data_IF_079074962566
#
_entry.id   IF_079074962566
#
_cell.length_a   1.000
_cell.length_b   1.000
_cell.length_c   1.000
_cell.angle_alpha   90.00
_cell.angle_beta   90.00
_cell.angle_gamma   90.00
#
_symmetry.space_group_name_H-M   'P 1'
#
loop_
_entity.id
_entity.type
_entity.pdbx_description
1 polymer ?
#
# COMPACT_ATOMS: atom_id res chain seq x y z
N UNK A 1 67.49 -58.81 -58.85
CA UNK A 1 66.84 -59.67 -57.58
C UNK A 1 65.99 -58.10 -56.66
N UNK A 2 65.35 -58.31 -56.56
CA UNK A 2 64.34 -57.59 -55.40
C UNK A 2 63.48 -56.56 -56.14
N UNK A 3 62.63 -56.67 -56.57
CA UNK A 3 61.52 -56.31 -56.61
C UNK A 3 61.16 -55.49 -55.75
N UNK A 4 61.01 -53.70 -55.38
CA UNK A 4 60.70 -53.23 -53.70
C UNK A 4 59.14 -52.71 -54.32
N UNK A 5 57.94 -53.25 -53.35
CA UNK A 5 56.79 -52.80 -53.77
C UNK A 5 56.24 -51.38 -53.58
N UNK A 6 55.36 -50.61 -54.88
CA UNK A 6 55.05 -49.82 -54.72
C UNK A 6 53.55 -49.74 -54.19
N UNK A 7 53.11 -50.45 -53.13
CA UNK A 7 51.80 -50.57 -52.62
C UNK A 7 51.52 -49.06 -52.14
N UNK A 8 52.29 -47.87 -51.55
CA UNK A 8 51.68 -46.87 -51.11
C UNK A 8 50.93 -45.56 -51.48
N UNK A 9 51.17 -45.86 -53.06
CA UNK A 9 51.09 -44.47 -53.92
C UNK A 9 49.45 -44.47 -54.45
N UNK A 10 48.39 -45.10 -54.12
CA UNK A 10 47.14 -44.83 -54.54
C UNK A 10 46.19 -44.75 -53.14
N UNK A 11 45.94 -44.21 -52.35
CA UNK A 11 45.07 -43.62 -51.84
C UNK A 11 45.84 -42.44 -51.38
N UNK A 12 45.01 -41.22 -52.69
CA UNK A 12 44.82 -39.95 -52.31
C UNK A 12 44.02 -39.24 -51.41
N UNK A 13 44.34 -38.39 -50.37
CA UNK A 13 43.55 -38.15 -49.17
C UNK A 13 42.39 -37.18 -49.92
N UNK A 14 42.65 -36.88 -50.76
CA UNK A 14 41.23 -35.71 -52.15
C UNK A 14 40.20 -36.05 -52.06
N UNK A 15 40.01 -37.33 -51.66
CA UNK A 15 38.23 -37.73 -51.54
C UNK A 15 37.72 -37.69 -50.33
N UNK A 16 38.05 -37.89 -49.63
CA UNK A 16 37.94 -37.80 -47.82
C UNK A 16 37.48 -36.45 -47.11
N UNK A 17 38.76 -35.40 -47.99
CA UNK A 17 38.74 -34.00 -47.63
C UNK A 17 37.38 -33.41 -48.25
N UNK A 18 37.20 -33.88 -49.48
CA UNK A 18 35.77 -33.54 -50.49
C UNK A 18 34.44 -33.55 -49.55
N UNK A 19 34.55 -34.98 -48.96
CA UNK A 19 33.33 -35.14 -48.83
C UNK A 19 33.00 -34.83 -47.20
N UNK A 20 34.12 -34.41 -46.16
CA UNK A 20 33.95 -33.73 -45.45
C UNK A 20 33.31 -32.19 -45.65
N UNK A 21 33.90 -31.48 -46.66
CA UNK A 21 33.73 -30.69 -47.50
C UNK A 21 32.17 -30.31 -47.65
N UNK A 22 31.80 -30.96 -48.19
CA UNK A 22 30.20 -31.04 -48.48
C UNK A 22 29.16 -31.43 -47.36
N UNK A 23 29.48 -32.20 -46.51
CA UNK A 23 29.15 -32.37 -44.82
C UNK A 23 29.02 -31.21 -44.30
N UNK A 24 29.94 -30.11 -44.07
CA UNK A 24 29.88 -29.53 -43.51
C UNK A 24 29.48 -28.41 -43.95
N UNK A 25 29.09 -27.96 -45.67
CA UNK A 25 28.31 -27.21 -46.11
C UNK A 25 26.80 -27.36 -46.07
N UNK A 26 26.37 -28.61 -45.99
CA UNK A 26 25.13 -29.03 -45.59
C UNK A 26 24.46 -28.48 -44.35
N UNK A 27 25.21 -29.06 -43.40
CA UNK A 27 25.04 -28.98 -42.22
C UNK A 27 24.80 -26.78 -41.57
N UNK A 28 26.06 -25.95 -42.43
CA UNK A 28 25.73 -25.00 -42.00
C UNK A 28 24.77 -24.53 -43.01
N UNK A 29 24.08 -24.82 -44.21
CA UNK A 29 22.92 -24.70 -44.83
C UNK A 29 21.90 -24.84 -44.28
N UNK A 30 21.75 -26.36 -42.90
CA UNK A 30 20.64 -26.34 -42.68
C UNK A 30 20.26 -25.69 -41.10
N UNK A 31 21.97 -25.33 -40.28
CA UNK A 31 21.65 -24.52 -39.05
C UNK A 31 21.36 -23.00 -39.87
N UNK A 32 21.21 -22.58 -40.74
CA UNK A 32 21.01 -21.46 -41.64
C UNK A 32 19.63 -21.39 -41.87
N UNK A 33 19.11 -22.20 -42.59
CA UNK A 33 17.90 -22.76 -42.39
C UNK A 33 16.85 -22.88 -41.41
N UNK A 34 17.01 -23.40 -39.98
CA UNK A 34 16.61 -23.59 -38.79
C UNK A 34 16.65 -22.04 -38.55
N UNK A 35 18.31 -21.57 -38.35
CA UNK A 35 17.86 -19.84 -38.06
C UNK A 35 16.95 -19.28 -38.87
N UNK A 36 16.18 -19.02 -39.75
CA UNK A 36 15.73 -18.53 -40.80
C UNK A 36 13.99 -18.56 -40.52
N UNK A 37 13.88 -20.06 -40.23
CA UNK A 37 12.56 -20.99 -39.81
C UNK A 37 11.67 -20.33 -37.90
N UNK A 38 13.13 -19.88 -37.24
CA UNK A 38 13.46 -19.55 -35.52
C UNK A 38 13.30 -17.86 -36.02
N UNK A 39 13.36 -17.05 -36.73
CA UNK A 39 13.55 -15.84 -36.83
C UNK A 39 12.02 -15.62 -37.73
N UNK A 40 11.23 -16.71 -38.75
CA UNK A 40 9.94 -15.85 -39.36
C UNK A 40 8.84 -16.77 -37.99
N UNK A 41 9.35 -17.82 -37.35
CA UNK A 41 8.04 -18.19 -36.12
C UNK A 41 8.18 -16.85 -35.13
N UNK A 42 9.06 -15.88 -35.13
CA UNK A 42 9.39 -14.77 -34.20
C UNK A 42 8.65 -13.83 -34.10
N UNK A 43 8.47 -13.81 -35.41
CA UNK A 43 7.62 -12.47 -36.25
C UNK A 43 6.39 -12.25 -36.55
N UNK A 44 5.45 -13.22 -35.78
CA UNK A 44 4.25 -13.30 -36.07
C UNK A 44 3.47 -13.50 -34.79
N UNK A 45 3.50 -12.04 -34.01
CA UNK A 45 2.21 -11.73 -32.86
C UNK A 45 1.95 -10.76 -33.85
N UNK A 46 0.88 -11.53 -34.47
CA UNK A 46 -0.82 -10.49 -34.87
C UNK A 46 -1.15 -9.08 -34.10
N UNK A 47 -1.11 -8.08 -35.21
CA UNK A 47 -1.29 -6.95 -34.75
C UNK A 47 -2.61 -6.84 -33.53
N UNK A 48 -2.41 -6.48 -32.45
CA UNK A 48 -3.64 -6.18 -31.34
C UNK A 48 -4.79 -5.29 -32.10
N UNK A 49 -5.80 -6.33 -32.11
CA UNK A 49 -7.32 -5.65 -32.72
C UNK A 49 -7.20 -4.34 -31.89
N UNK A 50 -7.83 -3.10 -33.01
CA UNK A 50 -8.00 -1.91 -32.15
C UNK A 50 -8.67 -2.10 -30.73
N UNK A 51 -9.96 -2.85 -30.29
CA UNK A 51 -10.60 -2.94 -29.31
C UNK A 51 -9.33 -3.26 -28.15
N UNK A 52 -8.70 -3.80 -28.37
CA UNK A 52 -7.48 -4.37 -27.66
C UNK A 52 -6.08 -3.18 -27.45
N UNK A 53 -6.08 -2.77 -28.20
CA UNK A 53 -5.34 -1.40 -28.05
C UNK A 53 -5.74 -0.11 -27.16
N UNK A 54 -7.50 0.36 -27.49
CA UNK A 54 -8.15 0.82 -26.90
C UNK A 54 -8.36 0.49 -25.06
N UNK A 55 -8.66 -0.77 -24.98
CA UNK A 55 -8.45 -1.51 -23.78
C UNK A 55 -7.13 -1.36 -22.80
N UNK A 56 -6.04 -1.44 -23.49
CA UNK A 56 -4.65 -1.47 -23.15
C UNK A 56 -4.20 0.22 -22.55
N UNK A 57 -5.06 0.93 -23.55
CA UNK A 57 -4.90 2.62 -23.12
C UNK A 57 -5.93 2.91 -21.99
N UNK A 58 -6.97 2.76 -21.90
CA UNK A 58 -8.25 2.75 -21.30
C UNK A 58 -7.37 2.12 -19.46
N UNK A 59 -7.21 1.02 -19.53
CA UNK A 59 -6.35 0.79 -18.49
C UNK A 59 -5.40 1.13 -17.58
N UNK A 60 -4.51 1.60 -18.55
CA UNK A 60 -3.44 2.57 -18.39
C UNK A 60 -3.56 3.96 -17.77
N UNK A 61 -4.52 4.41 -18.41
CA UNK A 61 -5.24 5.68 -18.26
C UNK A 61 -5.53 5.75 -16.22
N UNK A 62 -6.97 4.49 -16.35
CA UNK A 62 -6.99 4.12 -14.78
C UNK A 62 -6.04 4.01 -13.96
N UNK A 63 -5.16 3.27 -14.14
CA UNK A 63 -4.02 3.28 -13.65
C UNK A 63 -3.12 4.35 -13.00
N UNK A 64 -2.78 5.21 -13.84
CA UNK A 64 -1.93 6.35 -13.50
C UNK A 64 -3.08 7.21 -13.12
N UNK A 65 -4.20 7.38 -12.94
CA UNK A 65 -5.19 8.28 -12.34
C UNK A 65 -5.51 7.84 -10.61
N UNK A 66 -5.21 6.66 -10.69
CA UNK A 66 -5.15 5.91 -9.50
C UNK A 66 -3.89 6.09 -8.54
N UNK A 67 -2.88 6.30 -9.29
CA UNK A 67 -1.69 6.12 -8.60
C UNK A 67 -1.48 7.67 -8.68
N UNK A 68 -1.47 8.68 -9.21
CA UNK A 68 -1.60 10.38 -8.71
C UNK A 68 -2.72 10.15 -7.59
N UNK A 69 -3.52 9.97 -7.61
CA UNK A 69 -4.59 10.13 -6.44
C UNK A 69 -3.67 9.23 -5.24
N UNK A 70 -3.59 8.35 -5.11
CA UNK A 70 -2.98 7.62 -3.77
C UNK A 70 -1.89 8.69 -3.78
N UNK A 71 -0.77 8.80 -4.74
CA UNK A 71 0.31 9.98 -4.44
C UNK A 71 -0.09 11.75 -3.56
N UNK A 72 -1.28 11.43 -3.96
CA UNK A 72 -1.80 13.01 -3.36
C UNK A 72 -2.06 12.88 -2.18
N UNK A 73 -3.09 11.87 -2.32
CA UNK A 73 -3.22 11.34 -0.45
C UNK A 73 -2.54 11.11 0.01
N UNK A 74 -1.29 10.70 -0.17
CA UNK A 74 -0.24 10.20 0.74
C UNK A 74 0.94 11.96 0.80
N UNK A 75 0.79 12.87 0.08
CA UNK A 75 1.47 14.02 0.51
C UNK A 75 0.99 14.78 1.04
N UNK A 76 -0.92 14.69 1.14
CA UNK A 76 -1.40 15.38 1.94
C UNK A 76 -1.43 14.89 3.60
N UNK A 77 -1.51 13.39 3.85
CA UNK A 77 -1.41 13.26 4.77
C UNK A 77 0.19 13.52 5.63
N UNK A 78 1.13 13.00 4.78
CA UNK A 78 2.28 13.49 5.00
C UNK A 78 3.29 15.08 5.03
N UNK A 79 2.42 15.89 5.01
CA UNK A 79 2.42 17.59 5.49
C UNK A 79 1.33 18.06 6.20
N UNK A 80 -0.05 16.92 6.27
CA UNK A 80 -0.75 17.09 7.54
C UNK A 80 0.66 17.02 9.31
N UNK A 81 1.12 15.72 8.84
CA UNK A 81 2.08 14.88 9.85
C UNK A 81 3.51 16.03 10.26
N UNK A 82 3.72 16.66 9.32
CA UNK A 82 4.49 17.99 9.73
C UNK A 82 4.51 19.12 9.90
N UNK A 83 3.11 19.55 10.30
CA UNK A 83 2.49 20.32 10.92
C UNK A 83 1.88 20.08 12.40
N UNK A 84 2.36 19.36 12.84
CA UNK A 84 1.75 18.53 13.96
C UNK A 84 0.03 17.97 14.21
N UNK A 85 -0.20 18.86 12.97
CA UNK A 85 -1.41 18.16 12.70
C UNK A 85 -1.85 15.94 12.89
N UNK A 86 -3.37 16.01 12.87
CA UNK A 86 -3.41 14.45 12.90
C UNK A 86 -4.29 13.97 11.27
N UNK A 87 -3.54 13.34 10.58
CA UNK A 87 -3.76 13.06 9.27
C UNK A 87 -5.49 12.37 9.59
N UNK A 88 -6.15 13.45 8.53
CA UNK A 88 -7.51 12.75 8.40
C UNK A 88 -7.59 12.22 6.68
N UNK A 89 -8.75 11.72 6.54
CA UNK A 89 -8.76 11.26 4.98
C UNK A 89 -10.46 11.49 5.16
N UNK A 90 -10.96 12.28 4.33
CA UNK A 90 -12.22 12.54 4.17
C UNK A 90 -12.95 12.91 5.30
N UNK A 91 -12.06 13.73 6.43
CA UNK A 91 -12.89 14.23 7.86
C UNK A 91 -12.70 12.96 8.86
N UNK A 92 -12.15 11.95 8.89
CA UNK A 92 -11.54 10.60 9.21
C UNK A 92 -10.79 10.54 9.79
N UNK A 93 -10.29 9.95 10.97
CA UNK A 93 -8.99 9.95 11.91
C UNK A 93 -8.87 8.33 12.64
N UNK A 94 -7.85 7.72 12.45
CA UNK A 94 -7.61 6.78 13.28
C UNK A 94 -6.87 6.91 14.03
N UNK A 95 -7.05 5.80 15.40
CA UNK A 95 -6.14 5.95 16.57
C UNK A 95 -5.84 4.32 16.85
N UNK A 96 -5.09 4.35 17.31
CA UNK A 96 -5.12 2.81 18.19
C UNK A 96 -4.88 3.08 19.80
N UNK A 97 -5.79 2.43 20.30
CA UNK A 97 -5.89 2.73 21.71
C UNK A 97 -5.47 2.52 22.53
N UNK A 98 -4.34 2.76 23.37
CA UNK A 98 -2.86 2.14 23.84
C UNK A 98 -3.07 1.99 25.19
N UNK A 99 -4.26 2.48 25.93
CA UNK A 99 -3.88 2.59 27.34
C UNK A 99 -5.46 2.19 27.69
N UNK A 100 -5.96 1.69 28.65
CA UNK A 100 -6.91 0.85 29.25
C UNK A 100 -7.94 1.87 30.58
N UNK A 101 -7.42 3.77 30.08
CA UNK A 101 -8.80 4.26 30.46
C UNK A 101 -10.36 4.37 29.92
N UNK A 102 -10.08 3.65 28.57
CA UNK A 102 -11.54 3.45 27.61
C UNK A 102 -12.35 2.14 27.98
N UNK A 103 -11.51 1.04 29.10
CA UNK A 103 -11.70 -0.41 29.39
C UNK A 103 -13.43 -0.08 30.55
N UNK A 104 -14.14 -0.89 29.92
CA UNK A 104 -14.11 -1.84 29.13
C UNK A 104 -15.02 -1.57 27.59
N UNK A 105 -15.01 -0.58 27.17
CA UNK A 105 -15.74 -0.15 26.11
C UNK A 105 -14.91 0.20 25.12
N UNK A 106 -13.12 0.64 25.26
CA UNK A 106 -12.45 0.53 24.05
C UNK A 106 -11.48 -0.49 24.92
N UNK A 107 -11.18 -1.34 24.31
CA UNK A 107 -10.73 -2.16 24.57
C UNK A 107 -9.11 -2.06 24.00
N UNK A 108 -7.76 -2.05 24.96
CA UNK A 108 -6.22 -2.15 24.59
C UNK A 108 -6.07 -2.99 23.13
N UNK A 109 -5.42 -1.72 21.96
CA UNK A 109 -4.76 -2.19 20.82
C UNK A 109 -6.09 -2.34 20.02
N UNK A 110 -7.23 -1.82 20.31
CA UNK A 110 -7.82 -1.80 18.81
C UNK A 110 -8.19 -0.04 18.34
N UNK A 111 -8.20 -0.72 17.19
CA UNK A 111 -8.60 1.26 16.13
C UNK A 111 -9.27 1.54 16.49
N UNK A 112 -9.80 2.54 16.58
CA UNK A 112 -10.96 3.87 16.74
C UNK A 112 -11.11 4.66 15.49
N UNK A 113 -12.25 4.85 14.95
CA UNK A 113 -11.96 6.02 13.67
C UNK A 113 -12.94 6.82 14.38
N UNK A 114 -12.54 7.83 14.47
CA UNK A 114 -13.37 8.94 14.49
C UNK A 114 -13.44 10.22 13.57
N UNK A 115 -14.56 10.63 13.55
CA UNK A 115 -15.30 11.80 12.46
C UNK A 115 -15.10 12.97 12.80
N UNK A 116 -14.59 14.05 12.46
CA UNK A 116 -14.43 15.39 12.63
C UNK A 116 -15.97 15.98 13.36
N UNK A 117 -16.58 16.25 13.74
CA UNK A 117 -17.36 16.87 14.10
C UNK A 117 -17.54 17.93 13.12
N UNK A 118 -19.36 18.22 12.88
CA UNK A 118 -19.45 19.65 12.07
C UNK A 118 -20.42 20.53 13.14
N UNK A 119 -19.90 20.60 13.91
CA UNK A 119 -20.55 21.72 14.99
C UNK A 119 -19.78 20.97 16.21
N UNK A 120 -18.27 21.48 16.31
CA UNK A 120 -17.76 20.85 17.92
C UNK A 120 -18.19 21.76 19.30
N UNK A 121 -19.24 22.87 18.96
CA UNK A 121 -19.34 23.10 19.91
C UNK A 121 -21.03 22.83 20.78
N UNK A 122 -21.68 21.92 19.63
CA UNK A 122 -22.56 21.32 19.77
C UNK A 122 -22.45 19.49 20.09
N UNK A 123 -21.54 19.53 20.77
CA UNK A 123 -21.71 17.65 21.00
C UNK A 123 -22.92 17.17 22.03
N UNK A 124 -22.93 15.96 21.97
CA UNK A 124 -24.09 15.79 22.88
C UNK A 124 -22.90 14.78 24.29
N UNK A 125 -23.76 15.21 25.37
CA UNK A 125 -23.21 14.68 26.53
C UNK A 125 -23.06 12.32 26.12
N UNK A 126 -22.55 12.26 26.30
CA UNK A 126 -22.01 10.94 26.22
C UNK A 126 -21.32 10.73 24.98
N UNK A 127 -21.05 11.53 23.97
CA UNK A 127 -20.61 11.16 23.03
C UNK A 127 -18.79 10.98 23.22
N UNK A 128 -18.19 9.36 22.98
CA UNK A 128 -16.77 9.55 23.19
C UNK A 128 -16.09 10.36 21.74
N UNK A 129 -15.28 11.20 22.16
CA UNK A 129 -14.16 12.24 21.45
C UNK A 129 -13.18 11.93 22.09
N UNK A 130 -12.10 11.91 20.78
CA UNK A 130 -10.54 12.47 20.53
C UNK A 130 -10.65 13.37 20.47
N UNK A 131 -9.55 13.94 21.66
CA UNK A 131 -8.93 15.30 21.61
C UNK A 131 -7.94 15.54 21.83
N UNK A 132 -7.16 16.98 22.02
CA UNK A 132 -5.77 16.88 22.33
C UNK A 132 -5.60 17.59 24.05
N UNK A 133 -5.46 17.65 24.57
CA UNK A 133 -4.67 18.49 25.84
C UNK A 133 -4.10 19.48 25.72
N UNK A 134 -3.98 20.49 26.11
CA UNK A 134 -3.21 21.87 26.38
C UNK A 134 -1.66 20.75 26.71
N UNK A 135 -0.83 20.09 26.96
CA UNK A 135 0.38 19.00 26.76
C UNK A 135 0.61 18.46 25.70
N UNK A 136 -0.43 18.77 24.74
CA UNK A 136 -0.04 18.42 23.13
C UNK A 136 -0.61 16.88 23.03
N UNK A 137 -0.62 15.86 24.23
CA UNK A 137 -1.52 14.31 24.18
C UNK A 137 -2.39 14.12 23.67
N UNK A 138 -2.94 13.45 23.35
CA UNK A 138 -4.08 12.83 22.26
C UNK A 138 -4.67 12.00 23.09
N UNK A 139 -5.74 12.16 23.43
CA UNK A 139 -7.00 11.41 24.49
C UNK A 139 -8.42 10.71 24.10
N UNK A 140 -8.63 9.74 24.10
CA UNK A 140 -10.11 9.68 23.52
C UNK A 140 -10.88 8.84 25.17
N UNK A 141 -11.53 9.75 24.99
CA UNK A 141 -12.48 9.72 26.44
C UNK A 141 -14.22 10.62 26.15
N UNK A 142 -14.88 9.94 27.26
CA UNK A 142 -16.55 10.20 27.15
C UNK A 142 -17.28 11.54 27.66
N UNK A 143 -17.51 12.25 26.85
CA UNK A 143 -18.04 13.91 27.52
C UNK A 143 -18.77 13.12 28.56
N UNK A 144 -18.82 13.47 29.86
CA UNK A 144 -19.90 13.58 30.94
C UNK A 144 -20.58 14.91 31.00
N UNK A 145 -20.79 16.09 30.94
CA UNK A 145 -20.58 17.48 31.41
C UNK A 145 -20.44 18.09 30.13
N UNK A 146 -21.68 19.31 30.08
CA UNK A 146 -21.48 20.16 29.17
C UNK A 146 -21.86 22.00 29.97
N UNK A 147 -21.02 22.81 29.76
CA UNK A 147 -20.29 23.73 30.34
C UNK A 147 -20.62 25.15 29.51
N UNK A 148 -20.74 26.19 29.90
CA UNK A 148 -20.83 27.31 29.27
C UNK A 148 -19.83 28.29 30.17
N UNK A 149 -18.76 28.41 29.66
CA UNK A 149 -18.15 29.58 30.56
C UNK A 149 -18.35 31.32 30.72
N UNK A 150 -18.32 31.86 31.80
CA UNK A 150 -18.29 33.40 31.75
C UNK A 150 -18.60 33.92 30.33
N UNK A 151 -18.08 33.88 29.54
CA UNK A 151 -17.82 34.31 28.05
C UNK A 151 -18.76 34.41 26.95
N UNK A 152 -19.80 32.90 27.43
CA UNK A 152 -20.57 32.09 26.51
C UNK A 152 -19.82 31.15 25.42
N UNK A 153 -18.73 31.24 25.79
CA UNK A 153 -17.75 29.65 24.84
C UNK A 153 -18.78 28.24 25.18
N UNK A 154 -18.02 26.87 24.83
CA UNK A 154 -18.68 25.90 25.86
C UNK A 154 -17.74 25.12 25.58
N UNK A 155 -17.56 24.45 27.02
CA UNK A 155 -16.71 23.70 27.31
C UNK A 155 -17.43 22.01 27.38
N UNK A 156 -16.42 21.23 27.87
CA UNK A 156 -17.12 19.73 28.04
C UNK A 156 -15.86 19.11 29.30
N UNK A 157 -16.68 18.59 30.03
CA UNK A 157 -15.70 17.52 30.78
C UNK A 157 -16.07 16.53 30.22
N UNK A 158 -14.68 15.96 30.39
CA UNK A 158 -14.68 14.96 30.41
C UNK A 158 -13.89 13.80 30.79
N UNK A 159 -14.04 12.01 30.72
CA UNK A 159 -14.04 11.11 31.76
C UNK A 159 -13.60 9.78 30.84
N UNK A 160 -12.48 9.11 31.23
CA UNK A 160 -12.08 7.53 30.87
C UNK A 160 -13.45 6.62 31.20
N UNK A 161 -13.77 5.59 30.30
CA UNK A 161 -14.91 4.77 30.67
C UNK A 161 -14.47 4.21 32.12
N UNK A 162 -13.14 3.92 31.94
CA UNK A 162 -12.43 2.89 33.34
C UNK A 162 -13.08 3.83 34.46
N UNK A 163 -14.25 2.22 35.70
CA UNK A 163 -14.61 2.96 36.39
C UNK A 163 -13.12 3.23 37.61
N UNK A 164 -12.19 2.94 37.81
CA UNK A 164 -10.99 3.95 38.67
C UNK A 164 -10.64 5.39 38.34
N UNK A 165 -11.04 5.75 36.60
CA UNK A 165 -10.80 6.88 36.46
C UNK A 165 -11.27 8.27 37.32
N UNK A 166 -10.71 9.28 37.29
CA UNK A 166 -11.62 10.46 37.94
C UNK A 166 -12.30 11.19 36.36
N UNK A 167 -12.66 12.39 36.54
CA UNK A 167 -12.85 13.28 35.57
C UNK A 167 -11.81 13.87 35.23
N UNK A 168 -11.80 14.06 34.04
CA UNK A 168 -10.28 15.03 33.39
C UNK A 168 -10.33 16.44 34.18
N UNK A 169 -8.77 16.72 34.54
CA UNK A 169 -9.56 17.86 35.54
C UNK A 169 -9.10 18.94 34.65
N UNK A 170 -8.94 18.84 33.46
CA UNK A 170 -8.79 19.84 32.64
C UNK A 170 -10.06 19.84 31.30
N UNK A 171 -10.94 20.77 31.54
CA UNK A 171 -11.89 20.94 30.11
C UNK A 171 -11.40 21.31 29.07
N UNK A 172 -12.06 20.16 28.61
CA UNK A 172 -12.29 20.29 26.51
C UNK A 172 -12.71 21.21 26.28
N UNK A 173 -12.23 22.50 25.49
CA UNK A 173 -12.91 23.43 24.53
C UNK A 173 -12.96 22.81 23.09
N UNK A 174 -13.89 23.76 22.63
CA UNK A 174 -14.79 22.61 21.17
C UNK A 174 -13.02 22.90 19.74
N UNK A 175 -12.40 23.78 20.06
CA UNK A 175 -11.13 23.76 19.23
C UNK A 175 -10.15 22.61 19.09
N UNK A 176 -10.28 21.94 20.72
CA UNK A 176 -9.30 21.45 20.88
C UNK A 176 -9.73 19.48 19.83
N UNK A 177 -11.40 19.50 19.88
CA UNK A 177 -11.71 18.31 19.22
C UNK A 177 -11.36 17.82 18.45
N UNK A 178 -10.91 16.66 18.55
CA UNK A 178 -10.29 15.75 17.00
C UNK A 178 -11.20 15.33 16.25
N UNK A 179 -12.13 14.73 16.46
CA UNK A 179 -13.19 13.82 16.10
C UNK A 179 -14.19 13.21 17.04
N UNK A 180 -15.12 12.71 16.62
CA UNK A 180 -16.26 12.01 17.43
C UNK A 180 -16.18 10.48 16.91
N UNK A 181 -16.18 9.50 17.66
CA UNK A 181 -16.10 8.00 18.37
C UNK A 181 -17.28 7.61 16.77
N UNK A 182 -17.12 6.19 15.85
CA UNK A 182 -17.88 6.22 14.90
C UNK A 182 -17.93 4.58 15.38
N UNK A 183 -16.70 3.83 14.98
CA UNK A 183 -16.41 2.85 15.16
C UNK A 183 -15.38 2.03 15.67
N UNK A 184 -15.24 1.00 16.24
CA UNK A 184 -13.84 0.59 16.47
C UNK A 184 -13.85 -1.20 15.76
N UNK A 185 -12.50 -0.95 15.10
CA UNK A 185 -11.97 -2.41 14.86
C UNK A 185 -11.16 -2.91 15.84
N UNK A 186 -11.69 -4.47 16.38
CA UNK A 186 -11.40 -5.02 17.41
C UNK A 186 -9.84 -5.89 16.49
N UNK A 187 -8.63 -5.71 16.98
CA UNK A 187 -7.36 -6.34 15.94
C UNK A 187 -7.26 -7.62 16.82
N UNK A 188 -7.34 -8.93 16.41
CA UNK A 188 -7.12 -10.18 17.07
C UNK A 188 -5.47 -9.67 17.76
N UNK A 189 -5.42 -10.57 19.18
CA UNK A 189 -4.43 -10.24 20.23
C UNK A 189 -3.84 -11.34 19.22
N UNK A 190 -2.73 -10.90 18.42
CA UNK A 190 -1.46 -12.24 17.73
C UNK A 190 -0.33 -11.90 18.04
N UNK A 191 -0.41 -11.52 19.60
CA UNK A 191 0.78 -11.18 20.49
C UNK A 191 0.25 -11.11 22.10
N UNK A 192 -0.17 -12.86 22.47
CA UNK A 192 -0.22 -12.92 23.71
C UNK A 192 1.12 -12.24 24.91
N UNK A 193 0.56 -10.95 25.43
CA UNK A 193 0.88 -10.79 26.79
C UNK A 193 0.14 -11.22 28.08
N UNK A 194 0.22 -12.38 28.18
CA UNK A 194 -0.72 -12.58 29.50
C UNK A 194 0.10 -12.26 30.99
#
# INVERSE_FOLDING_TARGET
MRNRDQSWMNESPAGEDHERVIALREQTLAYQAAGGVKRALRKEKAPLSPVQKITRIGFGIIFWLLALSLMAIMYTAWQTKRDGGIPSVFGYSLFRVETGSMVPTLPIGSIIIAKTPENPDAIPVGTIVTFRFHSGMVVTHRIIETMVDPDGGVQYRTKGDNPINDPDGELLTPDRVIGTFQFMIKMPTVWGTD
#
